data_IF_037847475046
#
_entry.id   IF_037847475046
#
_cell.length_a   1.000
_cell.length_b   1.000
_cell.length_c   1.000
_cell.angle_alpha   90.00
_cell.angle_beta   90.00
_cell.angle_gamma   90.00
#
_symmetry.space_group_name_H-M   'P 1'
#
loop_
_entity.id
_entity.type
_entity.pdbx_description
1 polymer ?
#
# COMPACT_ATOMS: atom_id res chain seq x y z
N UNK A 1 2.21 6.01 -22.16
CA UNK A 1 1.79 5.94 -20.28
C UNK A 1 1.38 7.61 -20.32
N UNK A 2 -0.20 8.02 -20.25
CA UNK A 2 -0.29 9.54 -20.15
C UNK A 2 0.56 10.46 -18.95
N UNK A 3 0.65 11.32 -19.10
CA UNK A 3 1.26 12.04 -17.71
C UNK A 3 0.23 12.18 -16.33
N UNK A 4 -0.64 12.28 -16.57
CA UNK A 4 -2.14 12.47 -15.66
C UNK A 4 -2.16 10.89 -14.97
N UNK A 5 -1.69 9.81 -15.60
CA UNK A 5 -1.45 8.65 -15.23
C UNK A 5 -0.91 8.33 -14.48
N UNK A 6 0.13 9.28 -13.43
CA UNK A 6 1.57 9.06 -12.73
C UNK A 6 0.93 9.12 -11.04
N UNK A 7 0.61 8.24 -10.73
CA UNK A 7 0.58 8.25 -9.24
C UNK A 7 1.78 8.93 -8.34
N UNK A 8 1.34 10.08 -7.41
CA UNK A 8 2.47 10.54 -6.79
C UNK A 8 3.50 11.27 -7.55
N UNK A 9 4.71 11.59 -6.94
CA UNK A 9 6.17 11.91 -7.66
C UNK A 9 6.85 11.49 -8.15
N UNK A 10 7.28 11.46 -9.09
CA UNK A 10 8.42 10.41 -10.03
C UNK A 10 10.31 10.51 -9.02
N UNK A 11 9.94 9.56 -9.26
CA UNK A 11 11.31 9.01 -8.07
C UNK A 11 10.29 8.38 -7.11
N UNK A 12 9.40 8.62 -6.46
CA UNK A 12 9.10 8.54 -4.96
C UNK A 12 8.41 7.12 -5.03
N UNK A 13 8.24 6.62 -6.28
CA UNK A 13 7.73 5.29 -6.35
C UNK A 13 7.92 3.83 -5.45
N UNK A 14 9.24 3.68 -5.14
CA UNK A 14 9.51 2.98 -3.56
C UNK A 14 9.18 2.83 -2.61
N UNK A 15 8.79 4.75 -2.38
CA UNK A 15 8.18 4.62 -0.97
C UNK A 15 6.76 4.81 -1.23
N UNK A 16 5.70 4.92 -2.17
CA UNK A 16 4.43 4.57 -2.10
C UNK A 16 4.22 3.07 -1.69
N UNK A 17 5.11 2.38 -2.76
CA UNK A 17 5.38 0.73 -2.72
C UNK A 17 5.17 0.20 -1.38
N UNK A 18 6.09 0.28 -0.62
CA UNK A 18 6.65 0.23 1.01
C UNK A 18 5.47 0.77 2.06
N UNK A 19 5.01 1.97 1.34
CA UNK A 19 3.67 2.08 2.55
C UNK A 19 2.54 1.01 2.33
N UNK A 20 2.23 0.93 0.82
CA UNK A 20 0.84 0.21 0.81
C UNK A 20 1.29 -1.70 1.04
N UNK A 21 2.60 -1.71 1.13
CA UNK A 21 3.00 -3.19 1.65
C UNK A 21 2.94 -3.12 3.05
N UNK A 22 2.90 -2.34 3.56
CA UNK A 22 3.73 -2.08 5.23
C UNK A 22 2.07 -2.36 5.78
N UNK A 23 1.00 -1.14 5.28
CA UNK A 23 -0.52 -1.24 5.29
C UNK A 23 -1.10 -2.37 5.17
N UNK A 24 -1.12 -2.97 4.28
CA UNK A 24 -1.21 -4.08 3.55
C UNK A 24 -1.07 -5.08 4.71
N UNK A 25 0.05 -5.61 5.20
CA UNK A 25 0.14 -6.62 5.90
C UNK A 25 -0.38 -6.16 7.46
N UNK A 26 -0.15 -5.14 7.92
CA UNK A 26 -1.77 -4.96 9.66
C UNK A 26 -2.77 -4.94 9.02
N UNK A 27 -3.34 -4.33 7.44
CA UNK A 27 -4.88 -5.00 7.75
C UNK A 27 -4.92 -6.35 7.62
N UNK A 28 -3.86 -7.44 6.61
CA UNK A 28 -4.66 -9.21 6.73
C UNK A 28 -4.54 -9.14 7.98
N UNK A 29 -3.60 -8.59 8.84
CA UNK A 29 -3.21 -8.86 10.05
C UNK A 29 -3.90 -8.85 11.17
N UNK A 30 -5.04 -8.02 11.11
CA UNK A 30 -5.88 -7.52 11.80
C UNK A 30 -7.28 -8.10 11.17
N UNK A 31 -7.34 -8.29 10.22
CA UNK A 31 -8.42 -9.14 9.87
C UNK A 31 -8.50 -10.51 9.88
N UNK A 32 -7.32 -11.37 10.07
CA UNK A 32 -6.98 -12.76 10.60
C UNK A 32 -7.71 -12.75 12.13
N UNK A 33 -7.11 -11.44 12.75
CA UNK A 33 -7.58 -11.27 14.23
C UNK A 33 -8.82 -11.34 14.07
N UNK A 34 -9.55 -10.67 13.70
CA UNK A 34 -10.75 -10.35 13.89
C UNK A 34 -11.59 -11.35 13.55
N UNK A 35 -11.14 -12.77 12.52
CA UNK A 35 -11.97 -13.66 12.25
C UNK A 35 -11.68 -14.58 13.26
N UNK A 36 -10.59 -14.84 14.20
CA UNK A 36 -10.23 -15.62 15.12
C UNK A 36 -10.75 -15.39 16.56
N UNK A 37 -11.20 -14.00 16.71
CA UNK A 37 -12.01 -13.76 18.11
C UNK A 37 -13.29 -13.51 17.49
#
# INVERSE_FOLDING_TARGET
>A
IPAKNLLGKEGEGYKYAISMLNEGRIGIGAQVSKFLL
#
